data_IF_940513883583
#
_entry.id   IF_940513883583
#
_cell.length_a   1.000
_cell.length_b   1.000
_cell.length_c   1.000
_cell.angle_alpha   90.00
_cell.angle_beta   90.00
_cell.angle_gamma   90.00
#
_symmetry.space_group_name_H-M   'P 1'
#
loop_
_entity.id
_entity.type
_entity.pdbx_description
1 polymer ?
#
# COMPACT_ATOMS: atom_id res chain seq x y z
N UNK A 1 45.76 16.71 -25.05
CA UNK A 1 44.46 17.85 -25.74
C UNK A 1 43.50 16.85 -25.47
N UNK A 2 42.67 18.29 -24.60
CA UNK A 2 41.52 18.09 -24.06
C UNK A 2 40.13 17.74 -24.83
N UNK A 3 39.36 16.30 -25.29
CA UNK A 3 38.45 16.15 -26.20
C UNK A 3 37.30 16.44 -26.11
N UNK A 4 36.90 16.68 -24.75
CA UNK A 4 35.33 16.87 -24.28
C UNK A 4 34.78 18.61 -24.26
N UNK A 5 34.69 19.43 -24.93
CA UNK A 5 34.13 20.68 -25.00
C UNK A 5 32.25 20.33 -25.43
N UNK A 6 31.62 19.95 -24.51
CA UNK A 6 30.39 20.31 -24.49
C UNK A 6 29.89 21.54 -24.48
N UNK A 7 30.28 22.28 -24.75
CA UNK A 7 29.26 24.02 -24.57
C UNK A 7 28.14 23.74 -25.45
N UNK A 8 27.36 23.09 -24.86
CA UNK A 8 25.32 23.47 -25.25
C UNK A 8 24.99 23.87 -23.62
N UNK A 9 24.92 25.14 -23.28
CA UNK A 9 24.55 25.71 -22.14
C UNK A 9 22.69 25.71 -22.42
N UNK A 10 22.27 24.74 -21.65
CA UNK A 10 20.84 24.70 -22.06
C UNK A 10 20.39 25.70 -21.06
N UNK A 11 19.17 26.62 -21.99
CA UNK A 11 18.52 27.94 -20.66
C UNK A 11 17.63 27.33 -19.87
N UNK A 12 17.62 26.16 -19.14
CA UNK A 12 16.59 26.14 -18.01
C UNK A 12 16.19 27.21 -17.28
N UNK A 13 16.83 28.26 -16.94
CA UNK A 13 15.72 28.98 -16.50
C UNK A 13 15.21 29.65 -17.22
N UNK A 14 15.13 29.21 -18.45
CA UNK A 14 13.98 30.73 -19.07
C UNK A 14 12.34 28.98 -18.87
N UNK A 15 12.77 28.46 -18.40
CA UNK A 15 11.43 27.88 -18.38
C UNK A 15 10.86 27.36 -16.92
N UNK A 16 11.80 28.16 -16.05
CA UNK A 16 11.62 27.72 -14.56
C UNK A 16 10.37 27.94 -13.80
N UNK A 17 9.92 29.09 -14.50
CA UNK A 17 8.96 29.69 -13.89
C UNK A 17 7.54 28.84 -14.53
N UNK A 18 7.21 28.27 -15.92
CA UNK A 18 6.26 27.55 -16.02
C UNK A 18 6.12 26.27 -15.14
N UNK A 19 7.80 25.24 -15.15
CA UNK A 19 8.00 23.99 -14.53
C UNK A 19 7.32 24.44 -12.73
N UNK A 20 7.46 25.63 -12.11
CA UNK A 20 7.54 26.09 -10.79
C UNK A 20 5.80 25.82 -10.59
N UNK A 21 5.08 26.65 -11.90
CA UNK A 21 3.55 27.13 -11.70
C UNK A 21 2.84 25.13 -11.92
N UNK A 22 3.57 24.59 -13.02
CA UNK A 22 2.66 23.13 -13.06
C UNK A 22 3.15 22.65 -11.80
N UNK A 23 4.56 22.62 -10.77
CA UNK A 23 4.78 21.73 -10.00
C UNK A 23 3.86 22.46 -8.83
N UNK A 24 3.55 23.54 -8.72
CA UNK A 24 2.41 23.83 -7.76
C UNK A 24 1.00 23.52 -7.74
N UNK A 25 0.93 23.74 -8.73
CA UNK A 25 -0.46 22.84 -9.33
C UNK A 25 -0.96 21.47 -8.91
N UNK A 26 0.05 20.93 -9.45
CA UNK A 26 0.42 19.43 -9.42
C UNK A 26 0.33 19.47 -7.68
N UNK A 27 1.16 20.30 -7.04
CA UNK A 27 0.97 20.03 -5.39
C UNK A 27 -0.04 19.98 -4.89
N UNK A 28 -0.86 21.50 -5.33
CA UNK A 28 -1.70 21.77 -4.47
C UNK A 28 -3.18 20.87 -5.14
N UNK A 29 -3.25 19.84 -6.38
CA UNK A 29 -4.03 18.57 -6.73
C UNK A 29 -4.04 17.64 -5.64
N UNK A 30 -2.20 17.01 -5.41
CA UNK A 30 -1.90 16.04 -4.34
C UNK A 30 -2.42 16.38 -3.07
N UNK A 31 -2.19 17.42 -2.64
CA UNK A 31 -2.93 17.85 -1.59
C UNK A 31 -4.35 18.06 -1.18
N UNK A 32 -5.27 18.04 -2.43
CA UNK A 32 -6.75 18.01 -2.20
C UNK A 32 -7.07 16.53 -2.41
N UNK A 33 -6.03 16.23 -3.23
CA UNK A 33 -6.57 14.53 -3.50
C UNK A 33 -6.56 13.80 -1.87
N UNK A 34 -5.67 13.99 -1.04
CA UNK A 34 -4.81 13.38 0.33
C UNK A 34 -6.57 13.99 0.97
N UNK A 35 -6.79 14.76 0.98
CA UNK A 35 -7.47 15.16 1.57
C UNK A 35 -9.19 14.94 1.57
N UNK A 36 -9.12 14.76 0.33
CA UNK A 36 -10.89 14.32 -0.27
C UNK A 36 -10.72 12.42 -0.07
N UNK A 37 -10.12 12.07 -0.62
CA UNK A 37 -9.80 10.57 -0.78
C UNK A 37 -9.36 9.67 0.58
N UNK A 38 -8.49 10.22 1.39
CA UNK A 38 -8.29 9.57 2.65
C UNK A 38 -6.97 8.83 2.55
N UNK A 39 -6.14 8.42 3.23
CA UNK A 39 -5.09 7.67 2.91
C UNK A 39 -5.32 6.25 3.30
N UNK A 40 -5.32 5.00 2.35
CA UNK A 40 -4.55 3.96 2.62
C UNK A 40 -3.67 3.57 3.58
N UNK A 41 -5.05 3.48 5.07
CA UNK A 41 -3.93 3.41 6.28
C UNK A 41 -4.10 2.06 6.25
N UNK A 42 -2.41 1.44 6.18
CA UNK A 42 -1.70 0.02 6.70
C UNK A 42 -2.65 -0.74 7.95
N UNK A 43 -2.62 -2.00 8.02
CA UNK A 43 -2.95 -2.53 9.35
C UNK A 43 -2.27 -2.06 10.69
N UNK A 44 -0.87 -1.45 10.61
CA UNK A 44 -0.36 -0.87 11.66
C UNK A 44 -0.60 0.31 11.90
N UNK A 45 -1.58 0.63 11.12
CA UNK A 45 -2.40 2.28 11.75
C UNK A 45 -3.96 2.04 11.74
N UNK A 46 -4.22 0.96 11.65
CA UNK A 46 -5.85 0.53 11.76
C UNK A 46 -5.82 0.31 12.96
N UNK A 47 -4.80 -1.07 13.31
CA UNK A 47 -5.16 -1.82 14.13
C UNK A 47 -5.32 -3.42 13.28
N UNK A 48 -5.29 -4.08 14.20
CA UNK A 48 -5.60 -5.48 13.45
C UNK A 48 -4.94 -6.91 13.94
N UNK A 49 -5.20 -7.89 13.45
CA UNK A 49 -4.29 -9.32 13.25
C UNK A 49 -3.78 -9.60 11.96
N UNK A 50 -2.39 -10.29 12.42
CA UNK A 50 -1.99 -10.67 11.19
C UNK A 50 -1.39 -12.02 11.67
N UNK A 51 -1.43 -13.00 10.85
CA UNK A 51 -1.75 -14.29 11.25
C UNK A 51 -0.67 -15.06 10.03
N UNK A 52 0.46 -15.75 10.44
CA UNK A 52 1.23 -16.54 9.44
C UNK A 52 0.77 -17.83 9.68
N UNK A 53 -0.06 -18.31 8.29
CA UNK A 53 0.17 -19.76 8.05
C UNK A 53 0.75 -20.30 7.03
N UNK A 54 1.38 -21.83 7.80
CA UNK A 54 2.39 -22.31 6.85
C UNK A 54 1.44 -23.53 6.38
N UNK A 55 1.32 -24.02 5.08
CA UNK A 55 0.39 -25.15 4.60
C UNK A 55 1.72 -26.36 3.48
N UNK A 56 1.49 -27.41 4.02
CA UNK A 56 2.07 -28.78 3.56
C UNK A 56 2.57 -28.41 1.88
N UNK A 57 0.72 -27.95 1.35
CA UNK A 57 1.29 -27.82 -0.27
C UNK A 57 0.97 -26.25 -0.30
N UNK A 58 1.60 -26.18 -1.80
CA UNK A 58 0.97 -24.56 -2.55
C UNK A 58 -0.04 -24.52 -1.90
N UNK A 59 -0.43 -23.12 -1.07
CA UNK A 59 -1.52 -22.49 -0.33
C UNK A 59 -2.56 -22.00 -1.99
N UNK A 60 -3.64 -22.13 -2.19
CA UNK A 60 -4.73 -21.50 -3.18
C UNK A 60 -5.32 -19.91 -2.11
N UNK A 61 -4.45 -19.18 -2.42
CA UNK A 61 -4.71 -17.46 -2.08
C UNK A 61 -6.23 -17.14 -2.01
N UNK A 62 -6.62 -17.89 -3.28
CA UNK A 62 -8.53 -17.26 -3.66
C UNK A 62 -9.17 -17.91 -2.91
N UNK A 63 -8.71 -19.32 -3.05
CA UNK A 63 -9.28 -20.48 -1.99
C UNK A 63 -9.68 -19.91 -0.58
N UNK A 64 -8.63 -19.21 -0.13
CA UNK A 64 -8.53 -18.78 1.62
C UNK A 64 -9.08 -17.22 1.44
N UNK A 65 -8.92 -16.10 0.61
CA UNK A 65 -9.50 -14.70 0.38
C UNK A 65 -10.87 -14.92 0.03
N UNK A 66 -11.75 -16.19 -0.50
CA UNK A 66 -13.00 -16.60 -0.72
C UNK A 66 -13.84 -16.92 0.58
N UNK A 67 -12.89 -18.47 1.21
CA UNK A 67 -13.32 -18.82 2.54
C UNK A 67 -13.02 -17.49 3.38
N UNK A 68 -12.87 -16.19 4.20
CA UNK A 68 -12.69 -15.48 4.69
C UNK A 68 -13.62 -14.76 4.30
N UNK A 69 -13.78 -14.21 3.22
CA UNK A 69 -14.92 -13.28 2.98
C UNK A 69 -16.47 -14.06 3.37
N UNK A 70 -16.31 -15.50 3.03
CA UNK A 70 -18.56 -15.86 3.36
C UNK A 70 -17.63 -16.01 5.01
N UNK A 71 -17.12 -16.28 5.87
CA UNK A 71 -16.59 -15.80 6.70
C UNK A 71 -17.53 -14.40 7.63
N UNK A 72 -17.24 -13.47 6.87
CA UNK A 72 -17.31 -12.23 7.28
C UNK A 72 -16.64 -11.66 7.64
N UNK A 73 -15.30 -11.89 7.68
CA UNK A 73 -13.78 -11.26 7.71
C UNK A 73 -13.26 -10.60 6.21
N UNK A 74 -13.06 -9.34 6.70
CA UNK A 74 -12.36 -8.62 5.19
C UNK A 74 -10.37 -8.82 5.74
N UNK A 75 -10.19 -9.75 5.07
CA UNK A 75 -8.93 -10.20 5.56
C UNK A 75 -7.88 -9.83 4.20
N UNK A 76 -6.98 -9.25 3.65
CA UNK A 76 -5.47 -8.99 2.97
C UNK A 76 -4.78 -10.67 3.07
N UNK A 77 -4.91 -11.28 1.66
CA UNK A 77 -4.35 -12.85 1.68
C UNK A 77 -3.28 -12.80 0.70
N UNK A 78 -2.48 -12.64 0.98
CA UNK A 78 -1.17 -12.91 0.43
C UNK A 78 0.08 -13.95 0.36
N UNK A 79 0.93 -14.24 -0.54
CA UNK A 79 2.13 -15.29 -0.30
C UNK A 79 3.07 -14.86 0.64
N UNK A 80 3.86 -15.35 1.06
CA UNK A 80 5.10 -14.72 2.35
C UNK A 80 6.38 -15.74 2.00
N UNK A 81 6.69 -15.46 1.64
CA UNK A 81 8.34 -16.13 1.06
C UNK A 81 8.54 -17.41 -0.02
N UNK A 82 7.43 -18.25 0.32
CA UNK A 82 7.18 -19.31 -0.06
C UNK A 82 5.93 -19.48 -0.70
N UNK A 83 5.45 -20.16 -1.94
CA UNK A 83 3.80 -20.59 -2.01
C UNK A 83 3.17 -21.55 -1.27
N UNK A 84 4.17 -21.65 -0.01
CA UNK A 84 3.59 -22.36 1.35
C UNK A 84 2.98 -21.90 2.33
N UNK A 85 3.37 -20.60 2.06
CA UNK A 85 3.51 -19.38 3.50
C UNK A 85 2.27 -18.32 2.90
N UNK A 86 1.26 -18.34 3.80
CA UNK A 86 0.25 -17.44 3.58
C UNK A 86 0.60 -16.46 4.54
N UNK A 87 0.35 -15.22 4.28
CA UNK A 87 -0.07 -14.04 5.43
C UNK A 87 -1.23 -13.85 5.48
N UNK A 88 -2.07 -13.64 6.45
CA UNK A 88 -3.59 -13.02 6.31
C UNK A 88 -3.44 -11.63 7.45
N UNK A 89 -3.95 -11.10 6.64
CA UNK A 89 -4.18 -9.34 7.24
C UNK A 89 -5.55 -9.31 7.36
N UNK A 90 -5.69 -8.84 8.66
CA UNK A 90 -7.07 -8.81 8.94
C UNK A 90 -7.48 -7.37 9.85
N UNK A 91 -7.87 -6.78 8.89
CA UNK A 91 -8.18 -5.49 9.93
C UNK A 91 -9.51 -5.20 10.81
N UNK A 92 -9.24 -4.42 12.17
CA UNK A 92 -9.97 -3.79 12.99
C UNK A 92 -11.55 -3.48 12.39
N UNK A 93 -12.39 -3.88 12.48
CA UNK A 93 -13.70 -3.56 12.10
C UNK A 93 -13.92 -2.51 13.13
N UNK A 94 -14.77 -1.20 12.85
CA UNK A 94 -14.58 -0.18 13.55
C UNK A 94 -15.32 -0.44 14.82
N UNK A 95 -16.16 -1.63 14.87
CA UNK A 95 -16.98 -1.73 16.44
C UNK A 95 -16.39 -3.36 16.96
N UNK A 96 -15.15 -3.72 16.76
CA UNK A 96 -14.69 -5.01 17.79
C UNK A 96 -13.33 -4.44 17.97
N UNK A 97 -13.29 -4.68 19.40
CA UNK A 97 -11.82 -4.59 20.36
C UNK A 97 -11.23 -5.83 19.64
N UNK A 98 -9.70 -5.56 20.16
CA UNK A 98 -8.50 -6.10 19.77
C UNK A 98 -8.78 -7.90 20.25
N UNK A 99 -9.15 -7.37 21.24
CA UNK A 99 -9.75 -8.71 22.87
C UNK A 99 -10.55 -9.53 22.36
N UNK A 100 -11.86 -9.12 21.56
CA UNK A 100 -12.67 -9.89 20.73
C UNK A 100 -12.41 -10.68 19.92
N UNK A 101 -11.92 -10.45 18.91
CA UNK A 101 -11.25 -11.29 17.74
C UNK A 101 -9.67 -12.23 17.93
N UNK A 102 -9.34 -11.96 19.09
CA UNK A 102 -8.23 -13.14 19.48
C UNK A 102 -8.89 -14.09 20.66
N UNK A 103 -10.24 -14.10 20.91
CA UNK A 103 -11.12 -15.00 21.29
C UNK A 103 -11.55 -16.08 20.82
N UNK A 104 -11.92 -15.48 18.75
CA UNK A 104 -12.94 -15.98 18.26
C UNK A 104 -12.48 -16.65 17.00
N UNK A 105 -10.85 -16.51 16.95
CA UNK A 105 -9.61 -17.70 15.98
C UNK A 105 -9.55 -18.12 17.07
#
# INVERSE_FOLDING_TARGET
MEFFKIRRTIPFMRYALIFNVISLITFIAAVFFLAHRGLNFSIEFTGGTLVEVGYKEPADVDAVRRALDQAGYKAEVQNFGSSREVLLRMHLEKNQSTSDLSQKV
#
